data_IF_769462176393
#
_entry.id   IF_769462176393
#
_cell.length_a   1.000
_cell.length_b   1.000
_cell.length_c   1.000
_cell.angle_alpha   90.00
_cell.angle_beta   90.00
_cell.angle_gamma   90.00
#
_symmetry.space_group_name_H-M   'P 1'
#
loop_
_entity.id
_entity.type
_entity.pdbx_description
1 polymer ?
#
# COMPACT_ATOMS: atom_id res chain seq x y z
N UNK A 1 6.23 -17.97 -17.07
CA UNK A 1 5.57 -17.53 -15.68
C UNK A 1 4.34 -16.27 -16.43
N UNK A 2 3.30 -16.42 -16.42
CA UNK A 2 2.10 -15.51 -16.90
C UNK A 2 1.78 -14.13 -16.00
N UNK A 3 2.22 -14.20 -15.29
CA UNK A 3 1.69 -13.02 -14.18
C UNK A 3 0.51 -13.47 -13.31
N UNK A 4 -0.03 -14.32 -13.20
CA UNK A 4 -1.41 -15.09 -12.50
C UNK A 4 -1.51 -14.53 -11.34
N UNK A 5 -0.49 -15.49 -10.56
CA UNK A 5 0.03 -15.40 -9.25
C UNK A 5 1.50 -14.82 -9.10
N UNK A 6 1.67 -14.09 -7.63
CA UNK A 6 2.76 -13.23 -7.34
C UNK A 6 3.97 -14.41 -6.52
N UNK A 7 2.64 -15.77 -5.80
CA UNK A 7 4.13 -16.59 -5.69
C UNK A 7 3.34 -18.13 -6.14
N UNK A 8 4.34 -19.18 -5.23
CA UNK A 8 4.07 -20.36 -5.66
C UNK A 8 5.07 -20.91 -4.75
N UNK A 9 4.59 -21.79 -3.68
CA UNK A 9 5.50 -22.18 -2.23
C UNK A 9 4.66 -23.72 -2.07
N UNK A 10 5.36 -24.62 -1.56
CA UNK A 10 4.86 -25.82 -0.77
C UNK A 10 3.35 -25.77 -0.25
N UNK A 11 2.58 -26.72 0.11
CA UNK A 11 1.31 -26.48 0.25
C UNK A 11 1.51 -26.35 2.46
N UNK A 12 2.59 -26.78 2.99
CA UNK A 12 2.42 -26.76 4.10
C UNK A 12 3.24 -24.85 4.26
N UNK A 13 3.30 -24.54 3.85
CA UNK A 13 4.11 -23.19 3.75
C UNK A 13 3.00 -21.95 2.76
N UNK A 14 1.69 -22.78 2.56
CA UNK A 14 0.96 -21.48 1.97
C UNK A 14 -0.19 -20.68 2.60
N UNK A 15 -0.12 -21.13 3.55
CA UNK A 15 -1.36 -20.12 5.12
C UNK A 15 0.09 -18.86 5.52
N UNK A 16 0.99 -19.51 6.04
CA UNK A 16 1.99 -18.54 6.54
C UNK A 16 2.79 -17.72 5.54
N UNK A 17 2.93 -18.01 4.44
CA UNK A 17 3.07 -17.18 3.07
C UNK A 17 2.02 -16.14 3.07
N UNK A 18 1.07 -16.55 2.88
CA UNK A 18 -0.42 -15.71 2.69
C UNK A 18 -0.70 -15.12 4.00
N UNK A 19 -0.26 -15.22 5.23
CA UNK A 19 -0.68 -14.57 6.39
C UNK A 19 0.10 -13.26 6.10
N UNK A 20 1.75 -13.63 6.18
CA UNK A 20 2.92 -13.03 6.34
C UNK A 20 2.69 -11.59 5.05
N UNK A 21 2.31 -11.97 3.99
CA UNK A 21 2.11 -10.73 3.12
C UNK A 21 1.16 -10.27 3.65
N UNK A 22 -0.19 -10.64 3.97
CA UNK A 22 -1.01 -9.82 5.12
C UNK A 22 -0.44 -9.10 5.75
N UNK A 23 0.32 -9.17 6.47
CA UNK A 23 0.75 -8.97 8.15
C UNK A 23 1.34 -7.69 7.42
N UNK A 24 2.26 -7.81 6.64
CA UNK A 24 3.11 -6.75 5.81
C UNK A 24 2.52 -5.83 5.12
N UNK A 25 1.12 -6.08 4.76
CA UNK A 25 0.04 -4.86 3.84
C UNK A 25 -0.45 -4.27 5.18
N UNK A 26 -0.98 -4.97 6.42
CA UNK A 26 -1.85 -4.34 7.24
C UNK A 26 -1.03 -3.10 8.27
N UNK A 27 0.44 -3.72 8.50
CA UNK A 27 1.02 -2.57 8.99
C UNK A 27 1.48 -1.81 8.14
N UNK A 28 1.01 -1.61 7.02
CA UNK A 28 0.74 0.21 6.73
C UNK A 28 0.25 1.21 6.72
N UNK A 29 -0.15 2.23 6.28
CA UNK A 29 -1.39 2.82 6.49
C UNK A 29 -2.31 3.05 5.73
N UNK A 30 -3.51 2.75 6.16
CA UNK A 30 -5.08 1.79 5.92
C UNK A 30 -5.42 2.89 4.60
N UNK A 31 -5.28 4.09 4.59
CA UNK A 31 -5.97 4.83 3.23
C UNK A 31 -4.97 4.70 2.08
N UNK A 32 -3.10 5.27 2.85
CA UNK A 32 -2.36 4.91 1.43
C UNK A 32 -2.40 3.74 1.06
N UNK A 33 -2.70 2.68 1.23
CA UNK A 33 -2.67 1.37 0.95
C UNK A 33 -3.98 1.19 -0.22
N UNK A 34 -4.99 1.45 0.26
CA UNK A 34 -6.46 1.46 0.12
C UNK A 34 -6.13 1.99 -1.53
N UNK A 35 -6.12 3.36 -1.52
CA UNK A 35 -6.11 4.51 -2.30
C UNK A 35 -5.13 4.37 -4.00
N UNK A 36 -3.59 3.55 -3.29
CA UNK A 36 -2.65 3.32 -4.36
C UNK A 36 -3.29 1.97 -4.76
N UNK A 37 -4.27 0.53 -4.32
CA UNK A 37 -4.73 -0.25 -5.22
C UNK A 37 -5.71 0.70 -6.14
N UNK A 38 -6.67 1.22 -5.34
CA UNK A 38 -7.38 2.37 -6.42
C UNK A 38 -6.88 2.10 -7.59
N UNK A 39 -5.50 3.73 -7.68
CA UNK A 39 -4.83 3.93 -8.77
C UNK A 39 -4.54 3.05 -9.39
N UNK A 40 -4.14 1.89 -9.18
CA UNK A 40 -3.45 0.58 -10.07
C UNK A 40 -4.34 -0.20 -10.31
N UNK A 41 -5.45 -0.30 -10.21
CA UNK A 41 -6.83 -0.70 -11.28
C UNK A 41 -7.59 0.12 -11.97
N UNK A 42 -6.91 1.98 -11.92
CA UNK A 42 -7.72 2.26 -13.14
C UNK A 42 -6.85 2.66 -14.13
N UNK A 43 -5.96 1.61 -14.13
CA UNK A 43 -4.97 1.82 -15.36
C UNK A 43 -5.11 1.28 -16.54
N UNK A 44 -6.28 1.20 -16.69
CA UNK A 44 -7.24 0.44 -17.89
C UNK A 44 -7.42 1.47 -18.95
N UNK A 45 -8.17 2.54 -18.43
CA UNK A 45 -8.96 3.59 -18.97
C UNK A 45 -8.76 5.19 -19.30
N UNK A 46 -7.72 5.57 -18.50
CA UNK A 46 -7.25 7.04 -18.42
C UNK A 46 -5.59 7.05 -19.35
N UNK A 47 -5.59 8.19 -20.08
CA UNK A 47 -4.49 8.39 -20.94
C UNK A 47 -3.36 8.53 -19.56
N UNK A 48 -2.26 7.65 -19.75
CA UNK A 48 -0.96 7.20 -19.01
C UNK A 48 -0.74 9.04 -18.52
N UNK A 49 -0.81 10.07 -19.12
CA UNK A 49 -0.47 11.20 -18.85
C UNK A 49 -1.86 11.76 -17.89
N UNK A 50 -3.15 11.08 -17.71
CA UNK A 50 -4.16 11.61 -16.93
C UNK A 50 -3.99 10.84 -16.16
N UNK A 51 -3.70 9.55 -15.87
CA UNK A 51 -3.28 8.22 -14.53
C UNK A 51 -2.42 8.90 -14.06
N UNK A 52 -1.19 9.92 -14.39
CA UNK A 52 -0.38 10.42 -13.82
C UNK A 52 -0.39 11.62 -12.96
N UNK A 53 -1.49 12.62 -13.37
CA UNK A 53 -1.78 13.45 -12.80
C UNK A 53 -2.77 13.50 -11.63
N UNK A 54 -3.85 12.45 -11.58
CA UNK A 54 -4.39 11.45 -10.68
C UNK A 54 -3.66 11.35 -9.63
N UNK A 55 -2.40 10.46 -9.73
CA UNK A 55 -1.82 9.92 -9.17
C UNK A 55 -0.70 10.86 -8.19
N UNK A 56 -0.31 11.71 -8.72
CA UNK A 56 0.46 12.72 -7.97
C UNK A 56 -0.50 13.93 -7.40
N UNK A 57 -1.77 14.18 -7.65
CA UNK A 57 -2.61 15.10 -6.74
C UNK A 57 -2.91 14.21 -5.65
N UNK A 58 -3.48 12.72 -5.67
CA UNK A 58 -3.73 11.89 -4.71
C UNK A 58 -2.98 11.53 -3.72
N UNK A 59 -1.36 11.73 -4.23
CA UNK A 59 -0.15 11.41 -3.30
C UNK A 59 -0.06 12.44 -2.42
N UNK A 60 0.37 14.06 -3.00
CA UNK A 60 0.12 15.14 -1.98
C UNK A 60 -1.08 15.50 -1.34
N UNK A 61 -2.04 14.82 -1.18
CA UNK A 61 -3.00 14.68 -0.69
C UNK A 61 -2.41 13.77 0.61
N UNK A 62 -2.44 12.92 0.73
CA UNK A 62 -2.12 11.47 1.34
C UNK A 62 -0.41 11.80 2.17
N UNK A 63 -0.10 12.99 1.94
CA UNK A 63 1.39 13.58 2.45
C UNK A 63 1.34 14.58 3.45
N UNK A 64 -0.42 15.29 3.26
CA UNK A 64 -0.41 16.33 4.57
C UNK A 64 -1.48 15.08 5.66
N UNK A 65 -1.46 14.53 5.10
CA UNK A 65 -2.78 13.55 6.12
C UNK A 65 -1.83 12.79 7.44
N UNK A 66 -3.08 12.54 8.46
CA UNK A 66 -2.56 12.42 10.08
C UNK A 66 -1.71 10.98 9.95
N UNK A 67 -1.71 9.98 8.85
CA UNK A 67 -0.99 8.37 8.46
C UNK A 67 0.31 9.08 8.04
N UNK A 68 0.70 10.45 7.24
CA UNK A 68 1.82 10.75 6.65
C UNK A 68 2.77 11.23 8.14
N UNK A 69 2.04 11.77 8.47
CA UNK A 69 2.71 12.58 10.42
C UNK A 69 2.74 11.06 10.84
N UNK A 70 2.30 10.66 11.42
CA UNK A 70 2.45 9.25 12.08
C UNK A 70 3.77 8.37 11.36
N UNK A 71 3.75 8.30 10.59
CA UNK A 71 4.89 7.81 9.46
C UNK A 71 6.18 8.15 9.61
N UNK A 72 6.39 9.77 9.64
CA UNK A 72 7.39 10.65 9.59
C UNK A 72 7.95 10.63 11.21
N UNK A 73 6.87 11.27 11.93
CA UNK A 73 6.91 10.69 13.71
C UNK A 73 7.33 9.29 14.07
N UNK A 74 7.53 8.07 13.55
CA UNK A 74 7.55 7.24 13.79
C UNK A 74 8.77 6.70 13.57
N UNK A 75 9.69 6.96 12.39
CA UNK A 75 10.74 7.42 11.41
C UNK A 75 12.01 8.05 12.28
N UNK A 76 11.19 8.90 12.67
CA UNK A 76 12.16 9.75 13.27
C UNK A 76 12.14 9.04 14.67
N UNK A 77 11.34 8.76 15.33
CA UNK A 77 11.76 8.33 16.85
C UNK A 77 12.23 7.31 17.01
N UNK A 78 12.44 6.76 16.05
CA UNK A 78 12.81 4.63 15.28
C UNK A 78 11.73 4.00 16.26
N UNK A 79 10.86 3.90 16.30
CA UNK A 79 9.66 3.46 16.58
C UNK A 79 8.84 2.52 15.11
N UNK A 80 8.55 1.56 15.70
CA UNK A 80 7.27 0.79 14.67
C UNK A 80 5.91 2.42 14.89
N UNK A 81 5.34 2.32 13.47
CA UNK A 81 4.71 3.40 13.25
C UNK A 81 3.58 2.79 13.66
N UNK A 82 2.04 3.28 14.45
CA UNK A 82 0.87 3.12 14.75
C UNK A 82 -0.38 3.54 13.83
N UNK A 83 -0.94 2.61 13.44
CA UNK A 83 -1.61 3.07 12.02
C UNK A 83 -3.26 2.48 13.14
N UNK A 84 -3.14 1.70 13.85
CA UNK A 84 -4.57 1.51 14.91
C UNK A 84 -5.46 2.28 14.97
N UNK A 85 -5.82 3.45 14.69
CA UNK A 85 -6.54 4.68 14.96
C UNK A 85 -6.50 5.47 13.66
N UNK A 86 -6.05 4.86 12.20
CA UNK A 86 -6.67 6.06 11.10
C UNK A 86 -7.69 4.63 10.59
#
# INVERSE_FOLDING_TARGET
AYGLVNAVVPDEELEQTAFSAAGKLAAQPPNAVQVTKALLKKHSEASLKSALHEEIHTFASLLQGPEAGEAIRAFTEKRPPDFSKF
#
